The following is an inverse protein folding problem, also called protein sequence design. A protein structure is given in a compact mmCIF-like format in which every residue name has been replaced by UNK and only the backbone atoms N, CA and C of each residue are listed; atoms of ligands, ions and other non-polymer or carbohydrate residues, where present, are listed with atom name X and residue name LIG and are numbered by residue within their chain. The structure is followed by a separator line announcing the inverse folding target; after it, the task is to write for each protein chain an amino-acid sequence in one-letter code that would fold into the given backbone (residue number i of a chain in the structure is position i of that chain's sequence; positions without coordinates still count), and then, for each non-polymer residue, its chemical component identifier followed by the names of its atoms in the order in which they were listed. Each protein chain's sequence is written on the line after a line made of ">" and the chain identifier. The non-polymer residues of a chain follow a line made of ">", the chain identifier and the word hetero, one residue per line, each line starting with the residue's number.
data_IF_801903024637
#
_entry.id   IF_801903024637
#
_cell.length_a   1.000
_cell.length_b   1.000
_cell.length_c   1.000
_cell.angle_alpha   90.00
_cell.angle_beta   90.00
_cell.angle_gamma   90.00
#
_symmetry.space_group_name_H-M   'P 1'
#
loop_
_entity.id
_entity.type
_entity.pdbx_description
1 polymer ?
#
# COMPACT_ATOMS: atom_id res chain seq x y z
N UNK A 1 15.16 -14.70 13.15
CA UNK A 1 13.19 -14.10 12.68
C UNK A 1 12.66 -15.09 12.48
N UNK A 2 11.85 -15.73 13.02
CA UNK A 2 10.78 -16.90 13.11
C UNK A 2 9.42 -15.85 11.61
N UNK A 3 9.21 -16.85 10.86
CA UNK A 3 8.26 -16.23 10.38
C UNK A 3 6.61 -16.47 10.74
N UNK A 4 6.11 -15.71 10.77
CA UNK A 4 4.51 -15.65 11.34
C UNK A 4 3.79 -16.26 10.41
N UNK A 5 3.32 -17.38 10.81
CA UNK A 5 2.37 -18.45 10.14
C UNK A 5 1.01 -17.41 10.18
N UNK A 6 1.29 -17.24 9.17
CA UNK A 6 -0.22 -16.08 8.89
C UNK A 6 -1.23 -17.28 8.41
N UNK A 7 -2.34 -17.25 9.42
CA UNK A 7 -3.29 -18.53 9.08
C UNK A 7 -4.46 -17.73 8.18
N UNK A 8 -4.41 -18.53 6.84
CA UNK A 8 -5.07 -18.27 5.73
C UNK A 8 -6.77 -18.64 6.51
N UNK A 9 -7.38 -17.77 6.57
CA UNK A 9 -9.12 -17.40 6.84
C UNK A 9 -9.28 -17.54 5.37
N UNK A 10 -10.86 -18.33 5.80
CA UNK A 10 -11.63 -18.63 4.48
C UNK A 10 -12.64 -17.70 4.43
N UNK A 11 -12.70 -16.30 3.44
CA UNK A 11 -13.75 -15.54 3.05
C UNK A 11 -14.38 -15.94 1.78
N UNK A 12 -16.23 -15.62 2.78
CA UNK A 12 -16.98 -15.41 1.31
C UNK A 12 -17.35 -14.17 0.46
N UNK A 13 -17.20 -14.23 -0.98
CA UNK A 13 -17.60 -13.20 -1.78
C UNK A 13 -18.91 -12.83 -2.06
N UNK A 14 -19.33 -12.55 -2.25
CA UNK A 14 -20.86 -12.62 -2.89
C UNK A 14 -20.58 -11.49 -4.12
N UNK A 15 -20.32 -11.94 -5.23
CA UNK A 15 -20.15 -11.02 -6.30
C UNK A 15 -21.06 -11.28 -7.24
N UNK A 16 -21.30 -9.85 -8.25
CA UNK A 16 -22.46 -9.97 -9.54
C UNK A 16 -22.14 -10.81 -10.50
N UNK A 17 -23.51 -11.41 -10.93
CA UNK A 17 -22.73 -12.69 -12.14
C UNK A 17 -21.97 -12.27 -13.21
N UNK A 18 -21.72 -10.78 -13.56
CA UNK A 18 -20.73 -10.38 -14.69
C UNK A 18 -19.47 -10.71 -14.28
N UNK A 19 -19.73 -10.24 -12.86
CA UNK A 19 -17.88 -10.99 -12.03
C UNK A 19 -17.60 -12.21 -12.06
N UNK A 20 -18.57 -13.15 -11.80
CA UNK A 20 -18.40 -14.77 -12.46
C UNK A 20 -18.17 -15.09 -13.34
N UNK A 21 -19.28 -14.78 -14.34
CA UNK A 21 -18.39 -14.84 -15.82
C UNK A 21 -17.31 -14.35 -16.20
N UNK A 22 -16.79 -13.32 -16.03
CA UNK A 22 -15.30 -13.03 -16.38
C UNK A 22 -14.29 -13.83 -15.25
N UNK A 23 -14.84 -14.33 -13.96
CA UNK A 23 -13.84 -15.01 -13.14
C UNK A 23 -13.87 -16.30 -14.15
N UNK A 24 -14.84 -17.16 -14.35
CA UNK A 24 -15.28 -18.06 -15.29
C UNK A 24 -14.23 -18.25 -16.52
N UNK A 25 -14.20 -16.74 -17.17
CA UNK A 25 -13.13 -17.24 -18.37
C UNK A 25 -12.05 -17.20 -18.49
N UNK A 26 -11.43 -16.75 -17.12
CA UNK A 26 -9.78 -16.11 -16.68
C UNK A 26 -9.71 -17.52 -16.32
N UNK A 27 -10.61 -18.28 -15.16
CA UNK A 27 -10.33 -19.98 -15.36
C UNK A 27 -9.77 -20.39 -16.21
N UNK A 28 -11.19 -20.45 -16.89
CA UNK A 28 -10.80 -21.12 -18.38
C UNK A 28 -9.07 -20.86 -18.80
N UNK A 29 -8.90 -19.83 -19.30
CA UNK A 29 -7.76 -19.33 -19.90
C UNK A 29 -6.29 -19.45 -19.19
N UNK A 30 -6.43 -19.18 -17.68
CA UNK A 30 -5.45 -19.36 -16.58
C UNK A 30 -5.07 -20.91 -16.41
N UNK A 31 -5.46 -21.72 -17.07
CA UNK A 31 -5.87 -23.47 -16.40
C UNK A 31 -5.76 -23.09 -14.67
N UNK A 32 -6.02 -22.30 -14.26
CA UNK A 32 -6.16 -21.85 -12.69
C UNK A 32 -7.93 -21.88 -11.87
N UNK A 33 -8.02 -22.10 -10.44
CA UNK A 33 -8.75 -21.96 -9.96
C UNK A 33 -9.44 -21.06 -10.05
N UNK A 34 -10.79 -20.45 -10.03
CA UNK A 34 -10.96 -19.01 -9.70
C UNK A 34 -10.55 -18.22 -8.34
N UNK A 35 -10.76 -18.94 -7.74
CA UNK A 35 -10.01 -18.62 -5.84
C UNK A 35 -8.70 -17.96 -6.45
N UNK A 36 -7.58 -18.72 -6.99
CA UNK A 36 -6.48 -18.40 -7.20
C UNK A 36 -6.23 -17.20 -8.09
N UNK A 37 -7.42 -16.94 -8.87
CA UNK A 37 -7.54 -15.59 -9.92
C UNK A 37 -7.74 -14.42 -8.77
N UNK A 38 -8.77 -14.69 -8.07
CA UNK A 38 -9.30 -13.79 -6.73
C UNK A 38 -7.49 -13.36 -6.64
N UNK A 39 -7.45 -14.38 -5.71
CA UNK A 39 -5.63 -14.28 -4.81
C UNK A 39 -4.84 -13.46 -5.53
N UNK A 40 -4.16 -13.76 -6.62
CA UNK A 40 -3.36 -13.45 -7.58
C UNK A 40 -4.12 -11.46 -7.65
N UNK A 41 -4.93 -11.66 -8.16
CA UNK A 41 -5.88 -10.20 -8.61
C UNK A 41 -5.34 -9.39 -7.31
N UNK A 42 -5.48 -9.62 -6.21
CA UNK A 42 -5.99 -9.11 -4.54
C UNK A 42 -4.37 -8.68 -4.31
N UNK A 43 -3.47 -9.77 -4.58
CA UNK A 43 -2.01 -9.56 -4.51
C UNK A 43 -1.23 -8.42 -5.10
N UNK A 44 -1.93 -8.56 -6.65
CA UNK A 44 -1.46 -7.35 -7.50
C UNK A 44 -2.12 -5.67 -6.94
N UNK A 45 -3.24 -5.86 -6.63
CA UNK A 45 -3.94 -4.78 -6.24
C UNK A 45 -3.43 -3.83 -5.21
N UNK A 46 -2.89 -4.98 -3.81
CA UNK A 46 -2.97 -4.79 -2.86
C UNK A 46 -0.37 -4.04 -3.30
N UNK A 47 -0.17 -4.80 -4.06
CA UNK A 47 1.39 -4.12 -4.43
C UNK A 47 1.30 -2.97 -4.98
N UNK A 48 0.15 -2.72 -5.63
CA UNK A 48 0.38 -1.38 -6.09
C UNK A 48 -0.34 0.07 -5.73
N UNK A 49 -1.46 -0.49 -5.12
CA UNK A 49 -1.78 0.83 -3.51
C UNK A 49 -0.96 0.44 -2.75
N UNK A 50 -0.89 -0.25 -1.52
CA UNK A 50 0.13 0.25 -0.80
C UNK A 50 1.36 0.72 -0.99
N UNK A 51 1.94 0.81 -2.12
CA UNK A 51 2.96 1.74 -2.46
C UNK A 51 2.62 3.09 -2.45
N UNK A 52 1.47 2.99 -2.44
CA UNK A 52 0.68 4.51 -2.89
C UNK A 52 0.45 4.81 -1.85
N UNK A 53 -0.28 4.01 -0.67
CA UNK A 53 -1.18 4.60 1.02
C UNK A 53 -0.53 4.92 1.82
N UNK A 54 1.10 4.85 2.14
CA UNK A 54 1.67 6.25 2.61
C UNK A 54 1.94 6.98 1.87
N UNK A 55 1.28 7.95 1.79
CA UNK A 55 2.37 9.34 1.08
C UNK A 55 3.79 9.77 1.78
N UNK A 56 4.18 9.18 3.25
CA UNK A 56 5.09 9.39 4.07
C UNK A 56 6.34 8.30 3.22
N UNK A 57 6.06 7.03 3.54
CA UNK A 57 6.69 5.73 2.90
C UNK A 57 7.71 6.07 1.49
N UNK A 58 6.94 7.10 0.33
CA UNK A 58 7.46 7.45 -0.81
C UNK A 58 8.49 8.52 -0.62
N UNK A 59 8.59 8.77 0.46
CA UNK A 59 9.80 9.51 0.70
C UNK A 59 11.13 9.51 1.54
N UNK A 60 10.50 8.10 2.12
CA UNK A 60 11.69 7.23 3.19
C UNK A 60 12.51 6.50 2.19
N UNK A 61 13.88 7.14 2.52
CA UNK A 61 15.05 6.39 2.01
C UNK A 61 15.60 7.38 0.86
N UNK A 62 14.57 8.44 0.38
CA UNK A 62 15.12 9.68 -0.91
C UNK A 62 16.19 10.34 -0.40
N UNK A 63 16.31 11.29 0.78
CA UNK A 63 17.21 11.96 0.43
C UNK A 63 17.90 10.95 1.90
N UNK A 64 19.72 11.12 1.42
CA UNK A 64 21.06 11.23 2.29
C UNK A 64 20.45 11.95 3.23
N UNK A 65 20.95 11.58 4.69
CA UNK A 65 20.87 11.98 6.04
C UNK A 65 21.48 12.95 5.68
N UNK A 66 22.50 13.57 5.41
CA UNK A 66 23.14 15.05 4.88
C UNK A 66 21.70 16.11 3.94
N UNK A 67 21.56 15.68 3.06
CA UNK A 67 20.01 16.31 2.17
C UNK A 67 19.20 16.56 3.13
N UNK A 68 18.56 15.54 4.10
CA UNK A 68 17.67 15.37 4.83
C UNK A 68 17.73 17.07 6.28
N UNK A 69 19.41 16.66 6.44
CA UNK A 69 19.46 17.98 7.82
C UNK A 69 19.70 18.85 6.90
N UNK A 70 20.22 19.50 5.75
CA UNK A 70 19.93 21.01 5.30
C UNK A 70 18.85 21.35 4.93
N UNK A 71 17.59 19.88 4.19
CA UNK A 71 16.30 20.75 4.28
C UNK A 71 15.75 20.91 5.50
N UNK A 72 16.15 19.99 6.67
CA UNK A 72 15.51 20.61 8.05
C UNK A 72 15.93 22.12 8.87
N UNK A 73 17.25 22.30 8.09
CA UNK A 73 17.92 23.83 8.31
C UNK A 73 17.21 24.86 7.44
N UNK A 74 16.67 24.55 6.33
CA UNK A 74 16.26 25.47 5.51
C UNK A 74 14.65 25.47 6.32
N UNK A 75 13.64 24.25 6.88
CA UNK A 75 12.60 25.04 7.21
C UNK A 75 12.90 25.60 8.78
N UNK A 76 13.95 25.39 9.30
CA UNK A 76 13.96 26.00 10.82
C UNK A 76 14.31 27.61 10.70
N UNK A 77 15.23 28.03 9.18
CA UNK A 77 15.48 29.33 9.04
C UNK A 77 14.80 29.90 7.94
N UNK A 78 13.70 29.04 7.21
CA UNK A 78 12.04 30.37 7.05
C UNK A 78 11.67 30.48 7.80
N UNK A 79 11.59 31.91 8.27
CA UNK A 79 11.18 32.89 9.12
C UNK A 79 9.56 32.99 8.95
N UNK A 80 8.77 32.10 8.36
CA UNK A 80 7.28 32.16 8.21
C UNK A 80 6.62 30.41 9.51
N UNK A 81 7.47 30.27 10.00
CA UNK A 81 7.04 29.58 10.94
C UNK A 81 5.86 30.91 12.03
N UNK A 82 5.07 30.91 12.04
CA UNK A 82 3.88 31.30 12.88
C UNK A 82 3.99 30.66 14.27
N UNK A 83 4.30 31.89 15.09
CA UNK A 83 4.33 31.87 16.63
C UNK A 83 3.12 30.97 17.05
N UNK A 84 3.20 29.99 17.13
CA UNK A 84 2.34 28.96 18.03
C UNK A 84 3.00 29.19 19.83
N UNK A 85 1.97 30.31 19.74
CA UNK A 85 2.31 30.44 21.30
C UNK A 85 1.28 29.33 21.80
N UNK A 86 1.80 28.23 22.81
CA UNK A 86 1.35 27.27 23.00
C UNK A 86 1.23 27.61 24.54
N UNK A 87 0.26 28.86 25.02
CA UNK A 87 -0.13 28.81 26.57
C UNK A 87 -0.22 27.20 27.23
N UNK A 88 0.69 27.26 28.12
CA UNK A 88 0.46 25.84 28.73
C UNK A 88 -0.28 26.87 30.46
#
# INVERSE_FOLDING_TARGET
>A
MKPSKTTKKPINFRLKQQTLLILSLLEKKLHTSKTAVVEKALEYYASQKLKHYNPIMQFAGIFSDAESDEMLSVIKCDRRNKDIKVKL
#
